data_IF_377544488827
#
_entry.id   IF_377544488827
#
_cell.length_a   1.000
_cell.length_b   1.000
_cell.length_c   1.000
_cell.angle_alpha   90.00
_cell.angle_beta   90.00
_cell.angle_gamma   90.00
#
_symmetry.space_group_name_H-M   'P 1'
#
loop_
_entity.id
_entity.type
_entity.pdbx_description
1 polymer ?
#
# COMPACT_ATOMS: atom_id res chain seq x y z
N UNK A 1 58.91 20.49 -13.58
CA UNK A 1 57.23 20.99 -13.89
C UNK A 1 56.84 19.66 -13.03
N UNK A 2 56.98 19.49 -12.43
CA UNK A 2 56.00 18.23 -11.40
C UNK A 2 54.64 18.29 -10.73
N UNK A 3 54.16 18.58 -11.91
CA UNK A 3 52.38 18.45 -11.56
C UNK A 3 51.94 17.20 -10.43
N UNK A 4 52.03 17.46 -9.22
CA UNK A 4 51.40 16.55 -8.23
C UNK A 4 49.72 16.49 -8.95
N UNK A 5 49.38 15.22 -9.57
CA UNK A 5 47.82 15.28 -9.69
C UNK A 5 47.27 15.01 -8.35
N UNK A 6 46.76 15.84 -8.00
CA UNK A 6 45.63 15.82 -6.76
C UNK A 6 44.76 14.56 -7.38
N UNK A 7 44.80 14.06 -6.31
CA UNK A 7 43.97 12.58 -6.63
C UNK A 7 42.65 12.94 -6.82
N UNK A 8 41.45 12.70 -7.60
CA UNK A 8 40.29 13.41 -7.24
C UNK A 8 39.39 12.30 -5.73
N UNK A 9 39.44 13.56 -5.23
CA UNK A 9 38.47 12.97 -3.72
C UNK A 9 37.60 11.73 -3.75
N UNK A 10 36.79 11.12 -5.09
CA UNK A 10 35.99 9.86 -4.72
C UNK A 10 37.41 8.65 -4.61
N UNK A 11 38.53 8.83 -5.18
CA UNK A 11 39.65 7.74 -5.59
C UNK A 11 39.71 7.59 -3.72
N UNK A 12 39.91 8.63 -2.95
CA UNK A 12 40.31 8.54 -1.78
C UNK A 12 39.44 8.05 -0.47
N UNK A 13 38.21 8.43 -1.20
CA UNK A 13 37.07 7.89 -0.08
C UNK A 13 36.49 6.58 -0.69
N UNK A 14 36.67 5.88 -1.73
CA UNK A 14 36.14 4.64 -2.08
C UNK A 14 37.81 3.49 -0.97
N UNK A 15 38.82 4.03 -1.37
CA UNK A 15 39.63 3.40 -0.98
C UNK A 15 39.41 2.99 0.82
N UNK A 16 39.29 4.43 1.28
CA UNK A 16 39.06 3.98 3.01
C UNK A 16 37.74 3.60 3.05
N UNK A 17 36.39 3.60 2.44
CA UNK A 17 35.74 2.84 2.61
C UNK A 17 35.67 1.51 2.53
N UNK A 18 36.47 1.35 0.97
CA UNK A 18 37.20 -0.07 0.67
C UNK A 18 37.40 -0.35 2.14
N UNK A 19 38.43 -0.59 2.61
CA UNK A 19 39.07 -0.73 4.05
C UNK A 19 38.35 -1.01 4.86
N UNK A 20 37.10 0.04 5.30
CA UNK A 20 36.24 0.09 6.26
C UNK A 20 35.31 -1.45 5.84
N UNK A 21 34.92 -1.29 4.82
CA UNK A 21 33.96 -2.59 4.25
C UNK A 21 34.53 -4.03 4.26
N UNK A 22 36.08 -4.38 4.51
CA UNK A 22 36.58 -5.44 4.92
C UNK A 22 36.90 -5.76 6.46
N UNK A 23 36.41 -4.84 7.39
CA UNK A 23 36.26 -4.91 8.96
C UNK A 23 34.93 -5.59 8.97
N UNK A 24 34.91 -6.21 10.21
CA UNK A 24 33.49 -6.76 11.22
C UNK A 24 32.39 -5.64 11.18
N UNK A 25 32.70 -4.85 11.35
CA UNK A 25 31.77 -3.57 11.68
C UNK A 25 31.08 -2.98 10.32
N UNK A 26 31.99 -2.94 8.86
CA UNK A 26 31.45 -2.91 7.49
C UNK A 26 31.17 -4.73 7.22
N UNK A 27 30.95 -5.32 7.36
CA UNK A 27 30.82 -6.73 7.19
C UNK A 27 29.22 -6.43 7.79
N UNK A 28 28.61 -6.17 8.85
CA UNK A 28 27.81 -6.41 9.87
C UNK A 28 26.89 -4.57 9.05
N UNK A 29 27.28 -3.81 8.77
CA UNK A 29 26.55 -2.39 7.94
C UNK A 29 26.47 -3.04 6.89
N UNK A 30 26.87 -4.04 5.78
CA UNK A 30 26.36 -4.64 4.85
C UNK A 30 25.37 -5.39 4.62
N UNK A 31 25.56 -6.44 5.83
CA UNK A 31 24.30 -7.32 5.67
C UNK A 31 23.19 -6.57 6.58
N UNK A 32 23.36 -5.16 7.65
CA UNK A 32 22.25 -4.81 7.92
C UNK A 32 21.02 -3.44 7.04
N UNK A 33 22.26 -3.40 5.90
CA UNK A 33 21.91 -2.61 4.59
C UNK A 33 20.19 -3.80 4.19
N UNK A 34 21.38 -5.02 3.78
CA UNK A 34 20.68 -5.39 2.84
C UNK A 34 19.20 -6.13 3.67
N UNK A 35 19.56 -6.13 4.64
CA UNK A 35 18.23 -7.27 5.99
C UNK A 35 17.35 -5.84 5.36
N UNK A 36 17.77 -4.77 5.82
CA UNK A 36 16.75 -3.32 6.07
C UNK A 36 16.42 -2.97 4.63
N UNK A 37 16.46 -3.27 3.47
CA UNK A 37 15.83 -3.22 2.50
C UNK A 37 15.15 -4.25 2.12
N UNK A 38 15.34 -5.67 2.99
CA UNK A 38 14.13 -6.49 2.49
C UNK A 38 12.64 -5.79 3.78
N UNK A 39 13.32 -5.24 4.37
CA UNK A 39 12.41 -5.45 5.73
C UNK A 39 11.85 -4.23 5.43
N UNK A 40 12.17 -2.99 4.54
CA UNK A 40 11.84 -1.71 4.05
C UNK A 40 10.24 -1.78 3.67
N UNK A 41 9.85 -2.04 2.60
CA UNK A 41 8.51 -2.32 2.07
C UNK A 41 7.36 -2.49 2.96
N UNK A 42 7.51 -3.67 3.38
CA UNK A 42 6.22 -3.90 4.36
C UNK A 42 6.89 -3.18 5.61
N UNK A 43 7.57 -2.51 6.49
CA UNK A 43 7.26 -2.10 7.61
C UNK A 43 6.95 -0.51 7.27
N UNK A 44 7.42 -0.14 5.77
CA UNK A 44 6.44 1.03 5.42
C UNK A 44 4.87 1.10 5.10
N UNK A 45 4.59 -0.19 4.48
CA UNK A 45 3.22 -0.65 4.26
C UNK A 45 2.65 -0.76 5.66
N UNK A 46 2.70 -1.07 6.47
CA UNK A 46 2.58 -1.27 7.78
C UNK A 46 2.43 -0.06 8.42
N UNK A 47 3.30 0.97 8.32
CA UNK A 47 3.11 1.86 8.60
C UNK A 47 2.24 3.33 8.55
N UNK A 48 2.26 2.99 7.30
CA UNK A 48 0.98 3.88 5.80
C UNK A 48 -0.21 3.36 6.10
N UNK A 49 -0.18 2.10 6.30
CA UNK A 49 -1.88 1.34 5.90
C UNK A 49 -2.17 0.61 7.03
N UNK A 50 -1.78 0.68 8.23
CA UNK A 50 -2.10 0.69 9.45
C UNK A 50 -3.29 0.81 10.20
N UNK A 51 -3.96 0.35 10.76
CA UNK A 51 -4.87 0.63 11.53
C UNK A 51 -4.88 1.86 12.50
N UNK A 52 -5.21 2.94 11.44
CA UNK A 52 -5.01 3.84 12.33
C UNK A 52 -6.56 4.17 12.75
N UNK A 53 -6.90 4.86 13.99
CA UNK A 53 -8.20 5.53 14.34
C UNK A 53 -9.41 5.78 13.37
N UNK A 54 -9.67 4.41 13.36
CA UNK A 54 -10.96 4.69 12.60
C UNK A 54 -12.48 4.73 12.90
N UNK A 55 -12.98 5.67 11.72
CA UNK A 55 -14.47 5.30 11.64
C UNK A 55 -15.41 4.10 12.21
N UNK A 56 -16.02 3.96 12.77
CA UNK A 56 -16.65 2.73 12.70
C UNK A 56 -17.63 2.56 11.70
N UNK A 57 -18.41 1.15 10.98
CA UNK A 57 -19.79 1.26 10.10
C UNK A 57 -20.55 1.89 10.55
N UNK A 58 -21.45 2.76 10.36
CA UNK A 58 -22.60 2.80 10.71
C UNK A 58 -23.62 1.46 11.15
N UNK A 59 -24.61 1.45 11.93
CA UNK A 59 -25.66 0.36 12.31
C UNK A 59 -25.70 -0.69 11.05
N UNK A 60 -26.41 0.24 9.95
CA UNK A 60 -26.80 -0.18 8.69
C UNK A 60 -26.10 -0.88 8.14
N UNK A 61 -24.91 -0.40 7.72
CA UNK A 61 -23.61 -1.16 6.93
C UNK A 61 -22.92 -1.53 7.72
N UNK A 62 -23.13 -2.03 9.15
CA UNK A 62 -22.49 -3.53 9.91
C UNK A 62 -22.88 -4.33 9.43
N UNK A 63 -24.62 -4.20 9.76
CA UNK A 63 -25.70 -5.33 9.12
C UNK A 63 -25.26 -5.86 7.96
N UNK A 64 -25.03 -5.12 7.12
CA UNK A 64 -25.18 -5.86 5.54
C UNK A 64 -23.86 -6.14 5.61
N UNK A 65 -23.14 -5.59 5.82
CA UNK A 65 -21.29 -5.95 6.09
C UNK A 65 -21.26 -7.64 6.76
N UNK A 66 -22.06 -7.61 7.59
CA UNK A 66 -22.05 -9.27 8.37
C UNK A 66 -22.85 -10.53 7.53
N UNK A 67 -23.92 -9.63 7.29
CA UNK A 67 -24.91 -11.07 5.78
C UNK A 67 -24.20 -10.84 5.09
N UNK A 68 -23.33 -9.91 4.37
CA UNK A 68 -22.75 -10.73 2.52
C UNK A 68 -21.40 -11.10 3.43
N UNK A 69 -20.60 -11.27 4.67
CA UNK A 69 -19.42 -11.62 5.25
C UNK A 69 -19.74 -13.11 5.04
N UNK A 70 -21.03 -13.47 5.66
CA UNK A 70 -21.66 -15.01 5.97
C UNK A 70 -21.81 -15.62 4.62
N UNK A 71 -22.06 -14.36 3.78
CA UNK A 71 -22.70 -15.53 2.62
C UNK A 71 -21.58 -15.95 1.68
N UNK A 72 -20.24 -14.66 2.16
CA UNK A 72 -19.57 -14.96 0.96
C UNK A 72 -18.17 -16.57 2.02
N UNK A 73 -18.53 -16.80 2.97
CA UNK A 73 -18.15 -18.16 4.10
C UNK A 73 -18.48 -19.04 3.40
N UNK A 74 -20.09 -19.01 3.07
CA UNK A 74 -20.83 -20.12 2.64
C UNK A 74 -20.36 -20.74 1.50
N UNK A 75 -20.42 -19.66 0.66
CA UNK A 75 -20.09 -19.66 -0.50
C UNK A 75 -18.88 -20.29 -1.26
N UNK A 76 -18.05 -20.03 -0.25
CA UNK A 76 -16.06 -20.16 -0.53
C UNK A 76 -15.64 -21.50 0.14
N UNK A 77 -16.89 -21.89 1.01
CA UNK A 77 -16.46 -23.39 1.70
C UNK A 77 -15.27 -22.77 3.26
N UNK A 78 -15.35 -21.32 3.85
CA UNK A 78 -14.37 -20.85 4.62
C UNK A 78 -15.00 -20.74 5.59
N UNK A 79 -13.76 -20.52 6.69
CA UNK A 79 -14.15 -20.52 8.35
C UNK A 79 -13.93 -19.17 8.97
N UNK A 80 -14.41 -18.95 9.39
CA UNK A 80 -14.50 -17.13 10.27
C UNK A 80 -12.80 -17.17 10.07
N UNK A 81 -12.00 -17.79 11.19
CA UNK A 81 -10.73 -17.90 11.62
C UNK A 81 -9.58 -17.70 10.32
N UNK A 82 -10.11 -17.96 9.14
CA UNK A 82 -8.94 -18.03 7.75
C UNK A 82 -9.49 -16.76 6.62
N UNK A 83 -10.36 -15.87 7.47
CA UNK A 83 -10.83 -14.66 6.48
C UNK A 83 -11.20 -13.32 7.28
N UNK A 84 -9.52 -12.83 8.16
CA UNK A 84 -9.87 -11.69 9.13
C UNK A 84 -10.51 -10.46 8.08
N UNK A 85 -11.77 -9.61 8.24
CA UNK A 85 -11.94 -8.67 7.95
C UNK A 85 -12.19 -7.62 8.83
N UNK A 86 -11.84 -6.41 8.72
CA UNK A 86 -11.89 -5.04 9.14
C UNK A 86 -12.54 -4.36 8.32
N UNK A 87 -13.92 -3.44 8.45
CA UNK A 87 -14.49 -2.32 7.67
C UNK A 87 -14.94 -1.10 8.57
N UNK A 88 -14.69 -0.15 7.46
CA UNK A 88 -14.76 1.34 7.83
C UNK A 88 -15.05 2.18 6.80
N UNK A 89 -15.89 3.25 7.72
CA UNK A 89 -16.06 4.18 6.44
C UNK A 89 -14.99 5.10 6.01
N UNK A 90 -15.13 6.07 4.79
CA UNK A 90 -14.16 6.90 4.50
C UNK A 90 -14.98 8.25 5.26
N UNK A 91 -13.52 8.96 5.43
CA UNK A 91 -13.23 10.16 6.33
C UNK A 91 -13.84 11.30 5.49
N UNK A 92 -13.63 11.36 4.30
CA UNK A 92 -14.03 12.56 3.38
C UNK A 92 -14.63 12.49 2.45
N UNK A 93 -15.67 13.69 1.74
CA UNK A 93 -16.42 13.71 0.61
C UNK A 93 -15.77 13.22 -0.25
N UNK A 94 -14.18 13.36 -0.82
CA UNK A 94 -13.56 12.82 -1.55
C UNK A 94 -13.06 11.65 -1.80
N UNK A 95 -13.38 10.40 -1.00
CA UNK A 95 -13.48 9.19 -0.66
C UNK A 95 -14.49 8.29 -1.20
N UNK A 96 -14.60 8.26 -2.81
CA UNK A 96 -15.53 8.15 -3.76
C UNK A 96 -15.73 6.18 -3.40
N UNK A 97 -14.09 6.32 -3.76
CA UNK A 97 -14.12 4.42 -4.27
C UNK A 97 -13.65 4.00 -2.79
N UNK A 98 -13.65 2.30 -2.93
CA UNK A 98 -13.47 1.84 -1.79
C UNK A 98 -11.87 1.85 -1.51
N UNK A 99 -11.33 1.87 -0.58
CA UNK A 99 -9.51 2.01 -0.45
C UNK A 99 -9.43 0.50 0.18
N UNK A 100 -8.84 -0.27 -0.25
CA UNK A 100 -8.96 -1.70 0.44
C UNK A 100 -6.91 -1.72 0.40
N UNK A 101 -6.60 -2.74 1.71
CA UNK A 101 -5.37 -2.94 1.92
C UNK A 101 -5.38 -4.44 2.49
N UNK A 102 -4.32 -5.11 2.39
CA UNK A 102 -4.32 -6.21 2.81
C UNK A 102 -4.92 -7.49 2.14
N UNK A 103 -5.15 -8.37 2.46
CA UNK A 103 -5.85 -9.44 2.13
C UNK A 103 -6.67 -10.91 2.58
N UNK A 104 -7.17 -11.71 2.68
CA UNK A 104 -8.89 -12.48 3.26
C UNK A 104 -6.98 -13.93 3.52
N UNK A 105 -6.04 -14.16 2.50
CA UNK A 105 -5.11 -15.11 2.65
C UNK A 105 -4.19 -14.78 3.82
N UNK A 106 -4.09 -13.60 4.46
CA UNK A 106 -3.27 -13.74 5.31
C UNK A 106 -3.63 -13.56 6.67
N UNK A 107 -3.31 -13.74 7.89
CA UNK A 107 -3.74 -13.57 9.26
C UNK A 107 -3.94 -12.58 9.88
N UNK A 108 -3.36 -11.06 9.22
CA UNK A 108 -3.10 -9.87 9.20
C UNK A 108 -4.65 -9.49 8.87
N UNK A 109 -5.77 -10.24 7.53
CA UNK A 109 -6.61 -9.89 6.98
C UNK A 109 -6.65 -8.72 6.17
N UNK A 110 -8.05 -8.40 5.82
CA UNK A 110 -8.40 -7.71 4.78
C UNK A 110 -9.01 -6.32 5.55
N UNK A 111 -7.94 -5.19 4.72
CA UNK A 111 -9.06 -4.02 5.59
C UNK A 111 -9.26 -2.93 4.91
N UNK A 112 -10.74 -3.01 4.57
CA UNK A 112 -11.64 -2.23 3.52
C UNK A 112 -11.99 -0.56 3.93
N UNK A 113 -11.94 0.26 3.89
CA UNK A 113 -12.82 2.09 3.96
C UNK A 113 -13.62 1.41 2.74
N UNK A 114 -14.81 1.96 3.12
CA UNK A 114 -15.29 1.83 1.87
C UNK A 114 -16.19 3.19 1.97
N UNK A 115 -16.55 3.76 0.68
CA UNK A 115 -17.05 5.13 0.37
C UNK A 115 -17.65 5.73 0.99
N UNK A 116 -17.25 7.25 1.32
CA UNK A 116 -18.33 8.20 2.33
C UNK A 116 -19.17 7.99 2.30
N UNK A 117 -19.65 8.43 1.03
CA UNK A 117 -21.25 8.34 0.54
C UNK A 117 -22.35 6.93 0.95
N UNK A 118 -21.34 5.96 1.18
CA UNK A 118 -22.06 4.44 1.61
C UNK A 118 -22.94 5.06 2.90
N UNK A 119 -22.47 6.12 3.73
CA UNK A 119 -22.93 6.44 4.82
C UNK A 119 -24.83 6.51 4.73
N UNK A 120 -24.94 7.66 3.64
CA UNK A 120 -26.55 7.78 3.68
C UNK A 120 -27.82 6.35 3.54
N UNK A 121 -28.42 6.85 4.24
CA UNK A 121 -29.57 5.64 3.33
C UNK A 121 -30.79 6.65 2.80
N UNK A 122 -30.80 7.43 2.28
CA UNK A 122 -31.68 8.95 1.27
C UNK A 122 -31.02 10.13 1.30
N UNK A 123 -31.86 10.96 0.80
CA UNK A 123 -31.18 12.14 0.34
C UNK A 123 -30.84 12.91 1.75
N UNK A 124 -32.07 12.94 1.88
CA UNK A 124 -31.97 14.05 3.57
C UNK A 124 -31.15 13.81 4.53
N UNK A 125 -30.65 12.88 4.75
CA UNK A 125 -29.58 12.27 5.57
C UNK A 125 -28.34 12.83 4.96
N UNK A 126 -28.38 12.51 3.57
CA UNK A 126 -27.03 13.45 2.80
C UNK A 126 -27.11 14.80 3.04
N UNK A 127 -28.11 15.26 2.92
CA UNK A 127 -28.51 17.32 2.74
C UNK A 127 -28.02 17.39 4.21
N UNK A 128 -28.95 17.02 5.10
CA UNK A 128 -28.81 17.00 6.44
C UNK A 128 -27.48 17.10 7.06
N UNK A 129 -26.28 15.97 6.59
CA UNK A 129 -25.03 15.83 6.46
C UNK A 129 -24.05 17.22 6.17
N UNK A 130 -24.07 17.35 5.02
CA UNK A 130 -23.64 18.55 4.18
C UNK A 130 -23.52 19.63 4.68
N UNK A 131 -25.10 19.99 5.01
CA UNK A 131 -25.30 21.38 6.10
C UNK A 131 -24.59 21.19 6.78
N UNK A 132 -24.99 20.34 8.04
CA UNK A 132 -24.39 20.68 9.58
C UNK A 132 -22.97 20.39 9.64
N UNK A 133 -22.40 19.88 8.87
CA UNK A 133 -20.53 19.50 8.62
C UNK A 133 -20.15 21.10 7.75
N UNK A 134 -21.11 22.35 6.80
CA UNK A 134 -20.61 23.00 6.48
C UNK A 134 -19.78 22.55 5.10
N UNK A 135 -20.29 21.79 4.31
CA UNK A 135 -19.80 21.39 3.12
C UNK A 135 -20.20 21.92 1.96
N UNK A 136 -19.37 22.79 1.79
CA UNK A 136 -19.90 24.02 0.68
C UNK A 136 -18.52 24.07 -0.85
N UNK A 137 -18.53 23.06 -1.08
CA UNK A 137 -17.71 22.44 -2.14
C UNK A 137 -17.51 21.63 -2.12
N UNK A 138 -17.67 20.52 -3.23
CA UNK A 138 -16.84 19.28 -3.88
C UNK A 138 -15.20 19.72 -4.66
N UNK A 139 -14.77 18.54 -4.67
CA UNK A 139 -13.88 18.60 -5.72
C UNK A 139 -14.48 17.84 -6.71
N UNK A 140 -13.81 18.58 -7.96
CA UNK A 140 -14.09 17.66 -8.94
C UNK A 140 -12.87 17.81 -9.99
N UNK A 141 -12.09 17.25 -10.63
CA UNK A 141 -10.94 17.30 -11.36
C UNK A 141 -9.73 18.51 -11.11
N UNK A 142 -9.46 18.71 -9.63
CA UNK A 142 -8.61 19.47 -8.87
C UNK A 142 -8.89 20.30 -8.75
N UNK A 143 -10.43 20.53 -8.94
CA UNK A 143 -11.04 22.03 -8.40
C UNK A 143 -12.22 21.86 -7.30
N UNK A 144 -12.26 23.11 -6.54
CA UNK A 144 -12.82 22.91 -5.53
C UNK A 144 -14.40 24.14 -6.10
N UNK A 145 -15.39 22.92 -6.39
CA UNK A 145 -16.67 23.89 -6.94
C UNK A 145 -17.49 23.49 -6.10
N UNK A 146 -18.17 25.21 -5.60
CA UNK A 146 -18.84 25.79 -4.73
C UNK A 146 -20.61 25.20 -5.15
N UNK A 147 -21.05 24.40 -3.81
CA UNK A 147 -22.06 23.88 -4.25
C UNK A 147 -23.20 24.10 -3.07
N UNK A 148 -24.54 24.82 -3.71
CA UNK A 148 -25.60 25.02 -2.88
C UNK A 148 -26.47 23.77 -2.97
N UNK A 149 -26.76 23.49 -1.75
CA UNK A 149 -27.27 22.30 -1.14
C UNK A 149 -29.54 22.63 -0.78
N UNK A 150 -29.24 23.97 -0.50
CA UNK A 150 -30.61 24.39 -0.74
C UNK A 150 -31.63 24.34 -1.97
N UNK A 151 -30.90 23.87 -3.22
CA UNK A 151 -31.45 23.63 -4.34
C UNK A 151 -31.39 22.50 -4.86
N UNK A 152 -32.77 22.56 -6.19
CA UNK A 152 -33.16 21.52 -6.65
C UNK A 152 -31.92 20.58 -7.36
N UNK A 153 -31.11 21.44 -7.65
CA UNK A 153 -29.55 21.02 -8.65
C UNK A 153 -28.93 20.39 -6.70
N UNK A 154 -28.38 20.82 -5.98
CA UNK A 154 -27.76 20.49 -4.75
C UNK A 154 -28.66 19.26 -3.94
N UNK A 155 -29.74 19.13 -4.53
CA UNK A 155 -30.80 17.58 -3.87
C UNK A 155 -30.74 16.60 -4.90
N UNK A 156 -30.56 16.79 -6.49
CA UNK A 156 -30.15 16.19 -7.66
C UNK A 156 -28.31 15.56 -7.09
N UNK A 157 -27.60 16.46 -6.64
CA UNK A 157 -26.38 15.68 -6.61
C UNK A 157 -26.01 15.41 -5.38
N UNK A 158 -27.02 15.36 -4.22
CA UNK A 158 -27.01 15.33 -3.08
C UNK A 158 -27.25 13.14 -3.30
N UNK A 159 -28.31 13.70 -4.12
CA UNK A 159 -29.07 11.90 -4.39
C UNK A 159 -27.98 10.76 -5.21
N UNK A 160 -26.60 11.66 -5.89
CA UNK A 160 -25.59 10.80 -6.38
C UNK A 160 -24.84 10.51 -5.44
N UNK A 161 -24.79 10.83 -4.24
CA UNK A 161 -24.35 10.40 -2.70
C UNK A 161 -24.95 9.26 -2.08
N UNK A 162 -26.08 8.44 -2.67
CA UNK A 162 -27.10 8.01 -1.52
C UNK A 162 -27.04 6.25 -2.94
N UNK A 163 -26.60 4.89 -1.81
CA UNK A 163 -26.39 3.95 -2.37
C UNK A 163 -27.63 2.95 -2.18
N UNK A 164 -28.20 2.53 -2.95
CA UNK A 164 -29.49 1.03 -2.70
C UNK A 164 -28.90 0.24 -1.63
N UNK A 165 -29.18 -0.49 -0.73
CA UNK A 165 -29.36 -1.21 -0.32
C UNK A 165 -28.49 -2.83 -1.09
N UNK A 166 -28.78 -3.06 -1.95
CA UNK A 166 -28.12 -3.64 -3.23
C UNK A 166 -27.36 -3.35 -3.45
N UNK A 167 -26.51 -2.67 -4.27
CA UNK A 167 -25.71 -1.23 -4.34
C UNK A 167 -24.23 -1.28 -3.26
N UNK A 168 -24.47 -1.04 -2.08
CA UNK A 168 -24.24 -1.68 -1.21
C UNK A 168 -23.65 -3.14 -0.49
N UNK A 169 -24.49 -4.05 -0.43
CA UNK A 169 -24.08 -5.22 -0.77
C UNK A 169 -23.40 -6.10 -2.01
N UNK A 170 -23.50 -5.73 -3.08
CA UNK A 170 -22.52 -5.62 -3.96
C UNK A 170 -20.92 -5.22 -4.18
N UNK A 171 -20.82 -3.90 -3.75
CA UNK A 171 -19.78 -3.50 -2.74
C UNK A 171 -19.00 -4.40 -2.10
N UNK A 172 -19.61 -4.68 -1.42
CA UNK A 172 -19.25 -5.47 -0.17
C UNK A 172 -18.45 -7.02 -0.06
N UNK A 173 -19.35 -7.51 -1.37
CA UNK A 173 -19.26 -9.14 -1.91
C UNK A 173 -18.47 -8.84 -3.13
N UNK A 174 -18.08 -8.12 -3.94
CA UNK A 174 -16.70 -6.80 -4.63
C UNK A 174 -15.79 -7.15 -3.85
N UNK A 175 -15.92 -6.63 -2.91
CA UNK A 175 -14.29 -6.64 -2.15
C UNK A 175 -14.03 -7.39 -1.29
N UNK A 176 -14.71 -8.49 -1.14
CA UNK A 176 -14.41 -9.59 -0.06
C UNK A 176 -13.73 -10.70 -1.46
N UNK A 177 -14.47 -11.55 -2.68
CA UNK A 177 -14.14 -12.10 -3.74
C UNK A 177 -12.90 -10.93 -4.78
N UNK A 178 -12.60 -9.57 -4.67
CA UNK A 178 -11.33 -8.97 -5.55
C UNK A 178 -9.99 -9.35 -4.33
N UNK A 179 -10.48 -9.67 -3.03
CA UNK A 179 -9.16 -9.54 -2.06
C UNK A 179 -9.02 -11.31 -1.52
N UNK A 180 -9.62 -12.06 -2.40
CA UNK A 180 -9.96 -13.31 -1.73
C UNK A 180 -9.09 -14.22 -2.38
N UNK A 181 -8.48 -13.92 -3.62
CA UNK A 181 -7.68 -15.21 -4.14
C UNK A 181 -5.96 -14.80 -4.36
N UNK A 182 -5.41 -15.83 -5.40
CA UNK A 182 -4.13 -15.35 -5.50
C UNK A 182 -3.47 -13.66 -5.40
N UNK A 183 -4.29 -12.85 -5.60
CA UNK A 183 -3.98 -11.67 -5.41
C UNK A 183 -3.45 -11.56 -3.86
N UNK A 184 -4.01 -11.99 -2.80
CA UNK A 184 -2.86 -12.42 -1.28
C UNK A 184 -1.34 -12.67 -1.66
N UNK A 185 -0.85 -13.25 -2.02
CA UNK A 185 0.35 -13.53 -2.80
C UNK A 185 0.82 -12.34 -3.60
N UNK A 186 0.09 -11.68 -4.24
CA UNK A 186 0.95 -10.65 -5.13
C UNK A 186 0.66 -9.35 -4.12
N UNK A 187 0.63 -9.42 -3.21
CA UNK A 187 1.06 -8.28 -2.01
C UNK A 187 2.25 -7.70 -2.45
N UNK A 188 2.35 -6.63 -2.69
CA UNK A 188 3.59 -6.08 -2.87
C UNK A 188 4.82 -5.69 -2.12
N UNK A 189 4.36 -6.39 -0.38
CA UNK A 189 5.08 -6.32 0.47
C UNK A 189 5.90 -7.70 0.61
N UNK A 190 4.97 -8.62 0.15
CA UNK A 190 6.01 -10.37 -0.20
C UNK A 190 6.42 -10.31 -1.53
N UNK A 191 6.09 -9.78 -2.63
CA UNK A 191 6.45 -9.94 -4.01
C UNK A 191 8.07 -8.86 -3.82
N UNK A 192 7.88 -7.65 -2.80
CA UNK A 192 9.06 -6.77 -2.63
C UNK A 192 9.98 -7.65 -1.63
N UNK A 193 9.80 -8.59 -0.35
CA UNK A 193 10.86 -9.23 0.52
C UNK A 193 11.43 -10.38 -0.43
N UNK A 194 10.63 -10.96 -1.65
CA UNK A 194 11.04 -11.91 -2.14
C UNK A 194 12.17 -11.65 -3.32
N UNK A 195 12.06 -10.54 -4.41
CA UNK A 195 12.71 -9.95 -4.82
C UNK A 195 13.94 -9.66 -4.63
N UNK A 196 13.88 -8.71 -3.19
CA UNK A 196 14.91 -8.38 -2.71
C UNK A 196 15.83 -8.93 -1.64
N UNK A 197 15.08 -10.38 -1.07
CA UNK A 197 16.25 -11.39 -0.87
C UNK A 197 17.00 -11.87 -1.62
N UNK A 198 16.54 -12.57 -3.18
CA UNK A 198 17.27 -13.01 -4.29
C UNK A 198 18.35 -12.24 -4.67
N UNK A 199 17.93 -10.59 -4.73
CA UNK A 199 18.70 -9.83 -4.66
C UNK A 199 20.36 -8.93 -4.57
N UNK A 200 19.66 -9.00 -2.57
CA UNK A 200 20.36 -9.08 -1.93
C UNK A 200 21.33 -10.52 -1.59
N UNK A 201 20.90 -11.76 -1.60
CA UNK A 201 22.52 -12.88 -2.11
C UNK A 201 23.27 -12.69 -3.50
N UNK A 202 22.27 -12.21 -4.92
CA UNK A 202 23.48 -11.92 -5.15
C UNK A 202 23.88 -10.56 -5.34
N UNK A 203 23.87 -10.03 -5.01
CA UNK A 203 24.11 -8.34 -4.38
C UNK A 203 25.64 -9.03 -3.66
N UNK A 204 25.38 -9.85 -2.16
CA UNK A 204 26.28 -10.08 -1.33
C UNK A 204 27.12 -11.27 -2.42
N UNK A 205 26.96 -11.74 -2.90
CA UNK A 205 27.92 -13.03 -3.95
C UNK A 205 28.43 -12.73 -4.94
N UNK A 206 28.11 -11.32 -5.74
CA UNK A 206 28.82 -11.07 -6.82
C UNK A 206 29.94 -10.38 -6.11
N UNK A 207 29.68 -9.30 -5.17
CA UNK A 207 30.60 -8.11 -4.75
C UNK A 207 31.24 -9.28 -3.46
N UNK A 208 31.51 -10.09 -3.21
CA UNK A 208 32.48 -10.56 -1.98
C UNK A 208 32.92 -12.04 -2.79
N UNK A 209 32.27 -12.93 -2.92
CA UNK A 209 32.48 -13.86 -3.72
C UNK A 209 33.35 -13.81 -5.41
N UNK A 210 32.85 -13.45 -6.14
CA UNK A 210 32.67 -13.66 -7.35
C UNK A 210 33.84 -12.28 -7.62
N UNK A 211 34.30 -11.02 -6.41
CA UNK A 211 34.51 -10.05 -6.31
C UNK A 211 34.76 -9.15 -8.18
N UNK A 212 33.33 -9.17 -8.91
CA UNK A 212 32.90 -8.70 -9.73
C UNK A 212 32.98 -6.79 -9.84
N UNK A 213 34.20 -5.95 -10.20
CA UNK A 213 34.88 -4.93 -10.42
C UNK A 213 35.47 -4.92 -9.11
N UNK A 214 36.31 -5.73 -8.60
CA UNK A 214 37.29 -5.42 -7.81
C UNK A 214 36.90 -5.75 -6.01
N UNK A 215 35.87 -5.69 -5.98
CA UNK A 215 34.99 -6.28 -4.48
C UNK A 215 35.19 -4.45 -3.46
N UNK A 216 35.55 -3.51 -4.25
CA UNK A 216 35.32 -1.95 -3.68
C UNK A 216 33.96 -1.74 -3.64
N UNK A 217 33.86 -0.61 -2.62
CA UNK A 217 32.95 -0.07 -1.91
C UNK A 217 31.95 0.52 -3.21
N UNK A 218 33.06 1.24 -4.30
CA UNK A 218 32.34 1.74 -5.45
C UNK A 218 31.60 0.31 -6.19
N UNK A 219 32.37 -0.89 -6.31
CA UNK A 219 31.37 -1.99 -6.78
C UNK A 219 30.06 -2.46 -6.16
N UNK A 220 30.39 -2.49 -4.64
CA UNK A 220 28.99 -2.74 -3.87
C UNK A 220 28.11 -1.57 -4.17
N UNK A 221 28.21 -0.54 -4.03
CA UNK A 221 26.91 0.47 -4.48
C UNK A 221 26.64 0.27 -6.35
N UNK A 222 27.68 0.20 -7.08
CA UNK A 222 27.16 -0.31 -8.08
C UNK A 222 25.63 -1.64 -8.71
N UNK A 223 26.59 -2.68 -7.73
CA UNK A 223 25.69 -4.02 -7.61
C UNK A 223 24.55 -3.83 -7.38
N UNK A 224 24.61 -3.03 -5.35
CA UNK A 224 23.54 -2.92 -4.78
C UNK A 224 22.29 -1.45 -5.44
N UNK A 225 22.56 -1.36 -6.15
CA UNK A 225 21.91 -0.44 -6.95
C UNK A 225 20.97 -1.02 -7.98
N UNK A 226 21.67 -1.54 -8.91
CA UNK A 226 21.25 -2.08 -10.17
C UNK A 226 20.26 -3.66 -9.86
N UNK A 227 20.47 -3.80 -8.39
CA UNK A 227 19.79 -5.41 -8.23
C UNK A 227 18.52 -4.75 -7.48
N UNK A 228 19.05 -3.42 -6.59
CA UNK A 228 17.27 -2.66 -5.80
C UNK A 228 16.15 -2.62 -6.75
N UNK A 229 17.03 -1.86 -8.25
CA UNK A 229 16.05 -0.87 -9.08
C UNK A 229 15.97 -2.24 -9.97
N UNK A 230 16.26 -3.72 -10.06
CA UNK A 230 16.02 -4.83 -10.60
C UNK A 230 14.89 -5.26 -9.97
N UNK A 231 14.87 -5.20 -8.32
CA UNK A 231 13.75 -5.67 -7.91
C UNK A 231 12.80 -5.02 -6.99
N UNK A 232 13.45 -3.19 -7.62
CA UNK A 232 11.87 -2.28 -7.68
C UNK A 232 11.03 -2.61 -9.23
N UNK A 233 11.13 -2.74 -10.18
CA UNK A 233 10.47 -3.08 -11.36
C UNK A 233 10.01 -4.22 -11.72
N UNK A 234 10.90 -5.19 -11.12
CA UNK A 234 10.31 -6.84 -10.85
C UNK A 234 8.70 -6.62 -9.82
N UNK A 235 8.88 -5.96 -8.64
CA UNK A 235 7.76 -5.99 -7.68
C UNK A 235 6.82 -5.24 -8.71
N UNK A 236 6.90 -4.30 -9.01
CA UNK A 236 5.95 -3.36 -9.76
C UNK A 236 5.62 -4.15 -10.86
N UNK A 237 6.21 -4.82 -11.74
CA UNK A 237 5.44 -5.61 -13.05
C UNK A 237 4.86 -6.80 -12.22
N UNK A 238 5.04 -7.54 -11.40
CA UNK A 238 4.38 -8.15 -10.54
C UNK A 238 2.96 -7.99 -9.62
N UNK A 239 2.92 -6.62 -9.68
CA UNK A 239 1.97 -6.19 -8.90
C UNK A 239 0.90 -5.53 -9.95
N UNK A 240 1.32 -5.44 -11.08
CA UNK A 240 0.24 -4.44 -12.24
C UNK A 240 -0.05 -5.80 -12.77
N UNK A 241 0.92 -7.24 -12.88
CA UNK A 241 0.12 -8.53 -13.68
C UNK A 241 -1.34 -9.19 -12.81
N UNK A 242 -1.52 -8.54 -11.51
CA UNK A 242 -2.19 -9.14 -10.76
C UNK A 242 -3.18 -8.52 -9.67
N UNK A 243 -3.70 -7.00 -11.13
CA UNK A 243 -3.92 -6.23 -10.22
C UNK A 243 -5.23 -5.52 -11.74
#
# INVERSE_FOLDING_TARGET
YDRKLDLVPSRRWNEQATEFLQTKAGRRLRIGLLAGTIAAYPIGSLLINGPYAVEELPPRLKKIAEEEYARFLESESRVPKDAVVTQHIGKTIGDYETAAAGSLGVRTGLHVAVPFHARFRNVEEALEYFKSHNIDSIDFLDVKVPTLWDTPSGSELASAFVLSDNAVRFMFLRDLHAHDGYASLAQRSISWATWTSFTSIFTYWLHNSAKICGGTAMSFVVIYSLFVAAAWYSNKQWYDLYR
#
